data_IF_156104728115
#
_entry.id   IF_156104728115
#
_cell.length_a   1.000
_cell.length_b   1.000
_cell.length_c   1.000
_cell.angle_alpha   90.00
_cell.angle_beta   90.00
_cell.angle_gamma   90.00
#
_symmetry.space_group_name_H-M   'P 1'
#
loop_
_entity.id
_entity.type
_entity.pdbx_description
1 polymer ?
#
# COMPACT_ATOMS: atom_id res chain seq x y z
N UNK A 1 -15.70 -5.83 20.33
CA UNK A 1 -14.46 -6.27 19.51
C UNK A 1 -13.23 -6.46 20.49
N UNK A 2 -13.08 -8.41 20.38
CA UNK A 2 -12.85 -8.43 21.44
C UNK A 2 -10.59 -8.68 21.17
N UNK A 3 -10.35 -8.16 21.92
CA UNK A 3 -8.68 -8.32 21.93
C UNK A 3 -8.11 -9.66 22.39
N UNK A 4 -7.26 -10.62 21.34
CA UNK A 4 -6.85 -11.91 21.94
C UNK A 4 -6.11 -11.37 23.31
N UNK A 5 -5.81 -12.86 24.00
CA UNK A 5 -5.16 -12.02 25.80
C UNK A 5 -3.85 -11.45 25.15
N UNK A 6 -3.35 -10.53 25.45
CA UNK A 6 -2.01 -9.59 25.30
C UNK A 6 -1.65 -9.93 27.04
N UNK A 7 -1.02 -11.17 26.97
CA UNK A 7 0.12 -12.08 27.92
C UNK A 7 1.35 -11.26 28.66
N UNK A 8 1.92 -10.11 27.44
CA UNK A 8 3.00 -9.39 27.69
C UNK A 8 2.23 -8.37 28.28
N UNK A 9 1.45 -8.23 28.87
CA UNK A 9 0.78 -6.52 28.95
C UNK A 9 1.51 -5.06 28.12
N UNK A 10 1.61 -5.68 26.76
CA UNK A 10 2.10 -4.63 26.04
C UNK A 10 0.76 -3.20 25.83
N UNK A 11 1.23 -1.52 25.80
CA UNK A 11 0.22 -0.80 25.39
C UNK A 11 -0.10 -1.17 24.09
N UNK A 12 -1.73 -0.63 24.20
CA UNK A 12 -2.93 -1.30 23.10
C UNK A 12 -3.58 0.23 22.88
N UNK A 13 -2.29 0.10 21.32
CA UNK A 13 -2.63 2.07 20.93
C UNK A 13 -4.13 1.85 19.56
N UNK A 14 -4.72 2.66 18.93
CA UNK A 14 -5.18 2.22 17.90
C UNK A 14 -4.28 2.94 16.83
N UNK A 15 -4.66 2.10 15.85
CA UNK A 15 -3.83 2.34 13.77
C UNK A 15 -4.10 3.73 14.14
N UNK A 16 -5.03 4.31 14.14
CA UNK A 16 -5.15 5.73 13.84
C UNK A 16 -4.24 6.41 14.72
N UNK A 17 -4.19 6.48 15.70
CA UNK A 17 -3.10 7.41 16.57
C UNK A 17 -1.77 7.11 16.32
N UNK A 18 -1.56 5.50 15.81
CA UNK A 18 0.34 5.81 15.73
C UNK A 18 0.60 5.46 13.52
N UNK A 19 -0.34 5.62 13.13
CA UNK A 19 -0.47 6.11 11.50
C UNK A 19 -1.27 6.99 10.96
N UNK A 20 -0.59 7.34 9.44
CA UNK A 20 -1.73 7.53 8.84
C UNK A 20 -2.04 7.19 7.47
N UNK A 21 -3.04 6.63 7.14
CA UNK A 21 -3.57 6.25 6.24
C UNK A 21 -3.87 7.31 4.87
N UNK A 22 -3.45 7.05 4.02
CA UNK A 22 -3.98 6.97 2.66
C UNK A 22 -4.20 6.66 1.65
N UNK A 23 -5.46 6.68 0.82
CA UNK A 23 -6.00 6.15 -0.10
C UNK A 23 -4.90 6.55 -1.22
N UNK A 24 -4.90 5.14 -2.28
CA UNK A 24 -4.50 5.79 -3.74
C UNK A 24 -5.86 5.94 -4.19
N UNK A 25 -5.18 6.56 -5.83
CA UNK A 25 -5.92 7.89 -6.61
C UNK A 25 -5.80 6.77 -7.86
N UNK A 26 -7.23 6.56 -8.84
CA UNK A 26 -7.12 6.73 -10.47
C UNK A 26 -8.40 6.98 -11.01
N UNK A 27 -8.51 8.00 -11.35
CA UNK A 27 -9.85 8.77 -11.52
C UNK A 27 -10.30 8.78 -13.04
N UNK A 28 -9.86 8.23 -13.92
CA UNK A 28 -10.63 8.15 -15.02
C UNK A 28 -11.32 7.09 -15.05
N UNK A 29 -12.42 6.90 -16.46
CA UNK A 29 -12.93 5.41 -16.64
C UNK A 29 -12.99 5.48 -18.01
N UNK A 30 -12.81 4.22 -18.92
CA UNK A 30 -12.74 3.15 -18.15
C UNK A 30 -11.11 2.91 -17.35
N UNK A 31 -10.17 2.26 -16.18
CA UNK A 31 -9.17 2.26 -16.14
C UNK A 31 -8.07 1.66 -16.75
N UNK A 32 -8.75 1.13 -17.96
CA UNK A 32 -7.97 0.83 -18.54
C UNK A 32 -7.37 1.42 -20.11
N UNK A 33 -7.73 2.39 -19.91
CA UNK A 33 -7.36 3.52 -21.14
C UNK A 33 -5.47 3.40 -21.83
N UNK A 34 -5.20 2.99 -22.49
CA UNK A 34 -3.54 2.71 -22.31
C UNK A 34 -3.24 4.41 -23.04
N UNK A 35 -3.57 5.51 -22.90
CA UNK A 35 -3.25 6.86 -22.49
C UNK A 35 -2.37 6.99 -21.42
N UNK A 36 -2.51 6.49 -20.34
CA UNK A 36 -2.06 6.85 -18.83
C UNK A 36 -1.20 6.34 -18.93
N UNK A 37 -0.30 5.15 -19.83
CA UNK A 37 0.09 3.67 -19.68
C UNK A 37 1.67 4.10 -20.14
N UNK A 38 2.96 3.12 -19.98
CA UNK A 38 3.76 3.18 -20.82
C UNK A 38 5.04 4.69 -20.75
N UNK A 39 5.00 5.00 -19.47
CA UNK A 39 6.35 6.02 -19.20
C UNK A 39 7.10 5.12 -18.35
N UNK A 40 7.85 6.08 -17.31
CA UNK A 40 8.68 5.73 -16.74
C UNK A 40 8.10 5.88 -15.05
N UNK A 41 6.87 5.64 -14.78
CA UNK A 41 6.95 5.94 -13.70
C UNK A 41 5.98 4.39 -12.97
N UNK A 42 6.63 3.79 -12.18
CA UNK A 42 5.92 2.56 -11.23
C UNK A 42 4.66 2.51 -10.89
N UNK A 43 3.93 1.51 -11.92
CA UNK A 43 2.18 1.78 -11.08
C UNK A 43 2.14 0.69 -10.45
N UNK A 44 1.44 0.16 -9.40
CA UNK A 44 1.24 -1.27 -8.64
C UNK A 44 -0.18 -1.62 -8.10
N UNK A 45 -0.19 -2.42 -8.87
CA UNK A 45 -1.46 -3.24 -8.28
C UNK A 45 -1.51 -4.49 -7.43
N UNK A 46 -3.28 -4.78 -7.18
CA UNK A 46 -3.11 -5.54 -6.08
C UNK A 46 -2.78 -7.04 -5.89
N UNK A 47 -2.55 -7.58 -7.19
CA UNK A 47 -1.87 -8.41 -7.86
C UNK A 47 0.23 -8.08 -7.59
N UNK A 48 1.02 -7.00 -7.47
CA UNK A 48 2.33 -6.66 -7.00
C UNK A 48 2.42 -7.12 -6.06
N UNK A 49 1.12 -6.99 -5.47
CA UNK A 49 1.43 -6.32 -3.75
C UNK A 49 1.62 -8.01 -3.20
N UNK A 50 0.43 -8.77 -3.78
CA UNK A 50 0.65 -10.22 -3.27
C UNK A 50 1.72 -11.11 -3.61
N UNK A 51 2.40 -10.62 -4.98
CA UNK A 51 3.29 -11.34 -5.20
C UNK A 51 5.11 -11.41 -4.78
N UNK A 52 4.79 -9.80 -3.74
CA UNK A 52 6.13 -9.33 -3.69
C UNK A 52 6.43 -9.82 -2.25
N UNK A 53 5.86 -11.35 -1.71
CA UNK A 53 7.22 -11.50 -0.54
C UNK A 53 7.12 -10.47 0.30
N UNK A 54 6.11 -9.29 0.90
CA UNK A 54 6.51 -8.24 1.91
C UNK A 54 7.24 -7.24 1.99
N UNK A 55 7.74 -7.56 0.47
CA UNK A 55 9.10 -6.33 -0.16
C UNK A 55 8.64 -5.90 -1.56
N UNK A 56 7.85 -5.07 -2.17
CA UNK A 56 7.54 -4.63 -3.48
C UNK A 56 8.62 -4.17 -4.04
N UNK A 57 9.64 -4.61 -4.71
CA UNK A 57 10.29 -4.23 -5.95
C UNK A 57 9.90 -4.37 -7.25
N UNK A 58 8.91 -5.26 -7.65
CA UNK A 58 8.67 -5.66 -9.08
C UNK A 58 7.64 -5.04 -9.03
N UNK A 59 7.14 -5.00 -10.21
CA UNK A 59 5.84 -4.21 -10.78
C UNK A 59 5.48 -4.40 -11.92
N UNK A 60 4.52 -4.62 -12.56
CA UNK A 60 3.95 -5.13 -13.95
C UNK A 60 3.77 -3.97 -15.01
N UNK A 61 3.43 -2.74 -14.55
CA UNK A 61 2.90 -2.01 -15.39
C UNK A 61 3.25 -0.38 -15.12
N UNK A 62 3.96 0.39 -15.69
CA UNK A 62 4.24 1.87 -16.13
C UNK A 62 3.46 2.60 -16.39
N UNK A 63 2.93 4.29 -15.59
CA UNK A 63 2.35 5.22 -15.79
C UNK A 63 3.12 6.27 -16.33
N UNK A 64 2.65 7.36 -17.71
CA UNK A 64 3.31 8.34 -18.01
C UNK A 64 2.77 10.00 -17.22
N UNK A 65 3.30 10.75 -17.89
CA UNK A 65 2.90 12.22 -17.68
C UNK A 65 1.73 12.33 -17.32
N UNK A 66 0.36 11.46 -17.97
CA UNK A 66 -0.56 11.95 -18.15
C UNK A 66 -0.79 10.77 -16.49
N UNK A 67 -1.19 9.87 -16.87
CA UNK A 67 -1.34 8.82 -15.73
C UNK A 67 -0.85 9.07 -14.23
N UNK A 68 0.42 9.95 -13.79
CA UNK A 68 0.94 10.30 -12.81
C UNK A 68 -0.17 11.49 -12.18
N UNK A 69 -0.69 12.47 -13.11
CA UNK A 69 -1.90 13.64 -12.55
C UNK A 69 -2.84 13.53 -11.81
N UNK A 70 -3.46 11.92 -12.53
CA UNK A 70 -4.54 11.03 -12.52
C UNK A 70 -4.66 10.39 -10.98
N UNK A 71 -3.22 9.73 -10.46
CA UNK A 71 -2.67 8.58 -10.21
C UNK A 71 -2.40 9.14 -8.52
N UNK A 72 -2.08 8.79 -7.18
CA UNK A 72 -1.44 8.98 -6.34
C UNK A 72 -0.30 8.16 -5.99
N UNK A 73 0.94 9.07 -5.80
CA UNK A 73 2.41 9.22 -5.08
C UNK A 73 2.07 8.04 -3.95
N UNK A 74 2.95 6.82 -3.68
CA UNK A 74 3.69 6.81 -2.53
C UNK A 74 5.04 6.48 -2.49
N UNK A 75 5.59 6.26 -1.73
CA UNK A 75 7.11 6.78 -1.43
C UNK A 75 8.03 4.82 -1.06
N UNK A 76 8.47 5.30 -1.49
CA UNK A 76 9.88 3.58 -0.97
C UNK A 76 9.44 3.86 0.94
N UNK A 77 9.82 2.99 1.60
CA UNK A 77 9.04 2.30 2.83
C UNK A 77 7.71 2.64 3.57
N UNK A 78 6.79 2.97 2.44
CA UNK A 78 5.33 2.75 2.95
C UNK A 78 4.81 1.47 2.97
N UNK A 79 4.31 1.33 3.67
CA UNK A 79 3.31 0.09 3.81
C UNK A 79 2.02 0.12 3.13
N UNK A 80 1.61 -0.66 1.75
CA UNK A 80 0.58 -1.07 1.54
C UNK A 80 0.07 -2.00 1.53
N UNK A 81 -1.68 -1.88 1.22
CA UNK A 81 -2.44 -3.04 1.40
C UNK A 81 -3.44 -3.17 0.11
N UNK A 82 -3.58 -4.05 -0.67
CA UNK A 82 -4.89 -4.78 -1.02
C UNK A 82 -6.01 -4.72 -0.73
N UNK A 83 -7.15 -3.59 -0.76
CA UNK A 83 -8.48 -3.39 -0.42
C UNK A 83 -9.62 -4.02 -0.87
N UNK A 84 -9.25 -4.37 -2.09
CA UNK A 84 -10.76 -5.10 -2.71
C UNK A 84 -9.88 -6.03 -3.24
N UNK A 85 -11.23 -6.95 -4.30
CA UNK A 85 -10.18 -8.05 -5.09
C UNK A 85 -9.78 -9.64 -4.48
N UNK A 86 -9.33 -10.34 -5.20
CA UNK A 86 -8.46 -11.31 -4.68
C UNK A 86 -7.61 -11.78 -3.64
N UNK A 87 -7.19 -10.77 -3.50
CA UNK A 87 -5.79 -10.70 -2.89
C UNK A 87 -6.12 -9.95 -1.35
N UNK A 88 -7.12 -9.54 -1.04
CA UNK A 88 -7.79 -9.07 0.20
C UNK A 88 -7.07 -8.95 1.21
N UNK A 89 -6.18 -7.42 1.52
CA UNK A 89 -5.19 -7.79 3.09
C UNK A 89 -3.86 -8.25 2.37
N UNK A 90 -3.75 -8.57 1.19
CA UNK A 90 -2.07 -8.34 0.98
C UNK A 90 -1.47 -7.24 1.41
N UNK A 91 0.04 -7.26 2.17
CA UNK A 91 0.37 -6.20 2.00
C UNK A 91 2.56 -5.92 1.58
N UNK A 92 2.49 -5.44 1.97
CA UNK A 92 4.03 -5.36 1.47
C UNK A 92 4.66 -3.79 1.71
N UNK A 93 5.66 -3.92 1.97
CA UNK A 93 6.89 -2.47 2.39
C UNK A 93 7.33 -2.40 1.01
N UNK A 94 7.44 -0.84 0.93
CA UNK A 94 7.45 -0.17 -0.93
C UNK A 94 8.96 -0.47 -0.97
N UNK A 95 9.89 -0.77 -2.02
CA UNK A 95 11.08 -0.82 -1.95
C UNK A 95 11.27 0.30 -3.16
N UNK A 96 10.76 0.90 -3.55
CA UNK A 96 10.79 2.20 -4.50
C UNK A 96 9.21 2.93 -4.39
N UNK A 97 9.42 3.84 -5.18
CA UNK A 97 8.15 4.79 -5.26
C UNK A 97 7.24 4.08 -6.31
N UNK A 98 6.10 4.61 -5.83
CA UNK A 98 5.15 3.71 -7.23
C UNK A 98 3.59 4.29 -6.72
N UNK A 99 2.97 4.48 -8.09
CA UNK A 99 1.68 5.07 -7.62
C UNK A 99 0.78 3.90 -8.43
N UNK A 100 -0.32 4.11 -7.29
CA UNK A 100 -1.35 2.76 -6.91
C UNK A 100 -2.95 3.60 -7.11
N UNK A 101 -3.80 2.48 -7.76
CA UNK A 101 -5.03 2.91 -8.00
C UNK A 101 -6.00 2.77 -6.01
N UNK A 102 -7.02 3.29 -6.32
CA UNK A 102 -8.18 3.44 -5.10
C UNK A 102 -8.55 2.18 -4.47
N UNK A 103 -7.55 0.61 -5.37
CA UNK A 103 -8.35 -0.78 -4.42
C UNK A 103 -6.30 -0.76 -3.35
N UNK A 104 -5.73 0.29 -3.48
CA UNK A 104 -4.39 0.15 -2.28
C UNK A 104 -4.70 1.39 -1.81
N UNK A 105 -4.54 1.09 -0.42
CA UNK A 105 -4.09 1.75 0.65
C UNK A 105 -2.38 2.17 1.05
N UNK A 106 -2.17 3.38 1.59
CA UNK A 106 -0.92 3.38 2.30
C UNK A 106 -1.17 3.73 3.23
N UNK A 107 0.18 3.48 4.49
CA UNK A 107 -0.09 3.33 6.02
C UNK A 107 1.57 3.84 6.00
N UNK A 108 1.44 5.01 7.22
CA UNK A 108 2.54 5.46 7.44
C UNK A 108 2.95 5.44 9.05
N UNK A 109 3.75 5.12 9.62
CA UNK A 109 4.12 5.64 11.39
C UNK A 109 4.35 7.12 11.11
N UNK A 110 3.63 7.09 12.41
CA UNK A 110 3.31 9.21 12.84
C UNK A 110 4.97 9.33 13.59
N UNK A 111 5.78 8.13 13.76
CA UNK A 111 7.44 8.09 14.41
C UNK A 111 6.81 7.54 15.69
N UNK A 112 6.04 7.12 16.42
CA UNK A 112 5.97 6.18 17.86
C UNK A 112 6.53 5.11 17.38
N UNK A 113 6.11 4.41 16.53
CA UNK A 113 6.82 3.29 15.76
C UNK A 113 7.31 3.22 14.76
N UNK A 114 7.96 2.30 13.94
CA UNK A 114 8.23 1.94 12.89
C UNK A 114 7.84 1.48 11.64
N UNK A 115 7.71 1.58 10.63
CA UNK A 115 6.67 0.57 9.40
C UNK A 115 7.37 -0.86 9.34
N UNK A 116 8.79 -1.53 9.70
CA UNK A 116 8.80 -2.43 9.82
C UNK A 116 8.19 -3.42 10.67
N UNK A 117 7.86 -2.84 11.95
CA UNK A 117 7.33 -3.13 13.20
C UNK A 117 5.58 -2.96 12.69
N UNK A 118 5.25 -2.00 12.61
CA UNK A 118 3.58 -1.89 11.98
C UNK A 118 3.80 -2.84 10.78
N UNK A 119 4.20 -3.20 9.59
CA UNK A 119 4.14 -3.99 8.42
C UNK A 119 4.34 -5.41 8.99
N UNK A 120 5.31 -5.93 10.36
CA UNK A 120 5.00 -7.29 10.80
C UNK A 120 3.89 -7.49 11.39
N UNK A 121 3.00 -6.26 11.86
CA UNK A 121 1.92 -6.61 12.68
C UNK A 121 0.74 -7.07 11.83
N UNK A 122 0.95 -6.18 10.56
CA UNK A 122 -0.25 -6.77 9.54
C UNK A 122 0.38 -7.98 8.66
N UNK A 123 1.20 -8.83 8.54
CA UNK A 123 2.12 -9.59 8.26
C UNK A 123 1.60 -11.02 8.48
N UNK A 124 0.76 -11.18 10.05
CA UNK A 124 0.43 -11.96 10.70
C UNK A 124 -0.95 -12.01 10.64
N UNK A 125 -2.39 -10.72 10.01
CA UNK A 125 -3.16 -11.06 10.29
C UNK A 125 -3.87 -12.16 9.20
#
# INVERSE_FOLDING_TARGET
MTIQSNTQNWDIELLGDIANLERGRFSPRPRNDPSYFGGKHPFIQTGDINNSHYRLKIYTQTLNEKGIKVSKKFNVGDIVIAIVGATIGATSILQIDAYATDSIIAIKSTGKTNNVFLGNAFAFL
#
